data_IF_172887062987
#
_entry.id   IF_172887062987
#
_cell.length_a   1.000
_cell.length_b   1.000
_cell.length_c   1.000
_cell.angle_alpha   90.00
_cell.angle_beta   90.00
_cell.angle_gamma   90.00
#
_symmetry.space_group_name_H-M   'P 1'
#
loop_
_entity.id
_entity.type
_entity.pdbx_description
1 polymer ?
#
# COMPACT_ATOMS: atom_id res chain seq x y z
N UNK A 1 -12.37 -12.06 -23.64
CA UNK A 1 -13.58 -11.17 -22.92
C UNK A 1 -13.97 -11.36 -21.59
N UNK A 2 -13.46 -10.15 -20.79
CA UNK A 2 -13.67 -10.01 -19.43
C UNK A 2 -14.26 -9.37 -19.63
N UNK A 3 -16.06 -8.82 -18.95
CA UNK A 3 -16.73 -7.32 -18.62
C UNK A 3 -16.22 -7.47 -17.23
N UNK A 4 -15.83 -5.93 -17.31
CA UNK A 4 -15.61 -5.64 -16.23
C UNK A 4 -16.40 -5.51 -15.29
N UNK A 5 -16.51 -6.48 -14.13
CA UNK A 5 -17.30 -7.07 -13.07
C UNK A 5 -17.02 -5.20 -11.91
N UNK A 6 -18.16 -4.95 -11.93
CA UNK A 6 -17.93 -3.82 -10.90
C UNK A 6 -17.28 -4.26 -9.69
N UNK A 7 -16.61 -2.92 -9.00
CA UNK A 7 -15.26 -2.89 -8.22
C UNK A 7 -16.15 -3.61 -6.80
N UNK A 8 -17.21 -3.71 -6.34
CA UNK A 8 -18.09 -3.60 -4.80
C UNK A 8 -18.32 -5.17 -5.46
N UNK A 9 -18.51 -5.71 -6.86
CA UNK A 9 -18.30 -7.62 -6.97
C UNK A 9 -17.24 -8.10 -6.92
N UNK A 10 -16.29 -7.08 -7.45
CA UNK A 10 -14.74 -7.71 -7.20
C UNK A 10 -14.24 -7.72 -5.59
N UNK A 11 -15.08 -7.16 -5.03
CA UNK A 11 -14.61 -7.07 -3.22
C UNK A 11 -15.33 -7.93 -2.86
N UNK A 12 -16.34 -9.25 -3.15
CA UNK A 12 -17.01 -10.19 -2.84
C UNK A 12 -16.43 -10.98 -3.33
N UNK A 13 -15.51 -11.50 -3.58
CA UNK A 13 -14.75 -12.60 -4.29
C UNK A 13 -13.42 -12.87 -3.46
N UNK A 14 -13.25 -13.87 -3.36
CA UNK A 14 -12.00 -14.72 -2.62
C UNK A 14 -10.32 -13.93 -3.07
N UNK A 15 -10.24 -13.56 -4.13
CA UNK A 15 -8.94 -13.06 -4.94
C UNK A 15 -8.61 -11.90 -4.77
N UNK A 16 -9.97 -10.66 -3.96
CA UNK A 16 -9.61 -8.94 -3.64
C UNK A 16 -8.38 -9.16 -2.90
N UNK A 17 -7.66 -8.45 -2.76
CA UNK A 17 -6.35 -8.69 -2.17
C UNK A 17 -6.12 -8.02 -0.65
N UNK A 18 -5.82 -8.73 0.50
CA UNK A 18 -5.97 -8.24 1.95
C UNK A 18 -6.17 -6.45 2.37
N UNK A 19 -4.93 -6.16 1.19
CA UNK A 19 -4.61 -4.34 1.39
C UNK A 19 -6.29 -3.70 1.06
N UNK A 20 -6.81 -3.98 0.25
CA UNK A 20 -8.17 -3.15 -0.69
C UNK A 20 -8.97 -3.27 0.46
N UNK A 21 -9.27 -4.84 1.18
CA UNK A 21 -10.12 -4.98 2.08
C UNK A 21 -10.30 -4.70 3.10
N UNK A 22 -8.61 -4.12 4.07
CA UNK A 22 -8.48 -3.45 5.40
C UNK A 22 -8.84 -1.95 4.63
N UNK A 23 -8.50 -1.41 3.42
CA UNK A 23 -8.33 -0.05 3.23
C UNK A 23 -10.03 0.29 3.27
N UNK A 24 -11.00 -0.92 3.04
CA UNK A 24 -12.86 -1.06 2.60
C UNK A 24 -13.15 -0.39 4.65
N UNK A 25 -12.71 -1.01 4.89
CA UNK A 25 -12.85 -1.53 6.52
C UNK A 25 -12.43 -0.42 7.33
N UNK A 26 -11.37 0.11 7.16
CA UNK A 26 -10.61 1.72 7.35
C UNK A 26 -11.11 2.61 7.51
N UNK A 27 -11.75 2.65 6.17
CA UNK A 27 -12.34 3.60 5.40
C UNK A 27 -13.41 4.05 5.79
N UNK A 28 -14.57 2.61 6.03
CA UNK A 28 -15.98 3.10 6.37
C UNK A 28 -15.54 3.43 8.39
N UNK A 29 -14.84 2.70 8.97
CA UNK A 29 -14.61 3.41 10.36
C UNK A 29 -14.38 4.57 10.13
N UNK A 30 -13.45 5.40 9.50
CA UNK A 30 -13.39 6.50 9.37
C UNK A 30 -14.61 7.42 8.80
N UNK A 31 -15.05 7.05 7.84
CA UNK A 31 -16.16 7.60 7.36
C UNK A 31 -17.77 7.93 8.98
N UNK A 32 -17.95 6.62 9.60
CA UNK A 32 -18.93 6.91 10.44
C UNK A 32 -18.22 7.61 11.70
N UNK A 33 -17.19 7.63 11.40
CA UNK A 33 -16.46 8.69 12.68
C UNK A 33 -16.61 10.69 12.40
N UNK A 34 -16.16 10.57 11.47
CA UNK A 34 -16.42 11.68 10.64
C UNK A 34 -17.76 12.18 10.68
N UNK A 35 -18.71 10.99 10.31
CA UNK A 35 -20.86 11.58 10.58
C UNK A 35 -20.69 11.43 12.02
N UNK A 36 -20.45 11.66 12.65
CA UNK A 36 -20.67 11.33 13.95
C UNK A 36 -21.65 10.30 14.46
N UNK A 37 -21.29 9.08 13.95
CA UNK A 37 -22.06 7.84 14.03
C UNK A 37 -21.09 6.72 15.02
N UNK A 38 -21.92 5.71 15.27
CA UNK A 38 -21.08 4.83 16.05
C UNK A 38 -20.39 4.13 14.24
N UNK A 39 -19.39 2.88 14.55
CA UNK A 39 -19.06 2.26 13.55
C UNK A 39 -19.46 0.71 13.52
N UNK A 40 -20.56 0.26 12.44
CA UNK A 40 -20.78 -0.67 12.42
C UNK A 40 -20.74 -0.87 10.81
N UNK A 41 -19.65 -2.43 11.13
CA UNK A 41 -19.13 -3.29 10.32
C UNK A 41 -20.32 -4.35 10.05
N UNK A 42 -20.88 -4.20 9.02
CA UNK A 42 -21.30 -5.87 8.02
C UNK A 42 -20.43 -7.03 7.38
N UNK A 43 -19.83 -7.78 8.03
CA UNK A 43 -18.88 -8.39 7.97
C UNK A 43 -19.35 -8.95 6.44
N UNK A 44 -18.78 -9.03 5.25
CA UNK A 44 -19.32 -9.56 3.85
C UNK A 44 -19.45 -11.32 4.08
N UNK A 45 -20.26 -11.92 3.69
CA UNK A 45 -20.67 -12.92 3.78
C UNK A 45 -19.54 -14.24 3.30
N UNK A 46 -18.76 -13.81 2.35
CA UNK A 46 -17.49 -14.90 2.10
C UNK A 46 -16.26 -14.62 3.18
N UNK A 47 -16.66 -14.01 4.01
CA UNK A 47 -15.79 -14.11 5.40
C UNK A 47 -16.37 -14.70 6.34
N UNK A 48 -17.67 -15.06 6.53
CA UNK A 48 -18.60 -15.79 7.63
C UNK A 48 -17.87 -16.99 7.02
N UNK A 49 -18.19 -17.66 5.87
CA UNK A 49 -17.47 -19.09 5.41
C UNK A 49 -15.95 -19.18 5.42
N UNK A 50 -15.27 -19.49 6.59
CA UNK A 50 -14.21 -19.84 6.99
C UNK A 50 -12.71 -20.87 6.02
N UNK A 51 -13.25 -20.88 5.00
CA UNK A 51 -12.84 -22.13 4.31
C UNK A 51 -11.61 -21.59 3.22
N UNK A 52 -11.57 -20.08 2.92
CA UNK A 52 -10.67 -19.73 2.10
C UNK A 52 -9.16 -18.95 3.10
N UNK A 53 -8.23 -19.46 2.32
CA UNK A 53 -7.05 -19.72 3.30
C UNK A 53 -6.09 -18.33 3.57
N UNK A 54 -5.90 -17.49 2.70
CA UNK A 54 -4.94 -16.58 2.29
C UNK A 54 -5.07 -15.00 2.78
N UNK A 55 -6.37 -14.54 3.44
CA UNK A 55 -6.44 -13.30 3.78
C UNK A 55 -7.61 -12.51 4.54
N UNK A 56 -8.25 -13.76 4.76
CA UNK A 56 -9.78 -13.57 5.68
C UNK A 56 -9.37 -13.57 7.40
N UNK A 57 -8.37 -13.94 7.48
CA UNK A 57 -8.10 -13.98 9.49
C UNK A 57 -7.75 -12.67 10.02
N UNK A 58 -7.21 -11.45 9.32
CA UNK A 58 -7.44 -10.01 10.24
C UNK A 58 -8.37 -9.53 10.11
N UNK A 59 -9.36 -9.53 9.18
CA UNK A 59 -10.88 -9.23 9.07
C UNK A 59 -11.87 -9.50 10.09
N UNK A 60 -11.42 -10.75 10.19
CA UNK A 60 -12.39 -11.79 11.10
C UNK A 60 -12.31 -11.71 12.50
N UNK A 61 -11.48 -10.73 13.09
CA UNK A 61 -10.66 -10.05 14.06
C UNK A 61 -11.43 -9.28 14.59
N UNK A 62 -11.03 -8.24 13.07
CA UNK A 62 -11.43 -6.87 13.32
C UNK A 62 -12.79 -6.93 14.04
N UNK A 63 -13.25 -6.04 14.54
CA UNK A 63 -14.31 -5.77 16.05
C UNK A 63 -15.72 -5.12 14.94
N UNK A 64 -16.95 -5.37 14.41
CA UNK A 64 -18.00 -5.28 13.86
C UNK A 64 -18.48 -4.04 14.62
N UNK A 65 -18.39 -3.69 15.91
CA UNK A 65 -18.95 -2.41 16.38
C UNK A 65 -17.95 -2.04 16.67
N UNK A 66 -17.54 -0.24 16.99
CA UNK A 66 -17.42 0.64 17.95
C UNK A 66 -17.72 1.47 17.97
N UNK A 67 -17.95 1.89 19.35
CA UNK A 67 -18.85 3.20 19.52
C UNK A 67 -17.70 4.42 19.61
N UNK A 68 -18.62 5.74 18.89
CA UNK A 68 -17.92 6.62 18.94
C UNK A 68 -18.11 7.28 20.78
N UNK A 69 -17.07 8.39 20.77
CA UNK A 69 -16.68 8.69 22.26
C UNK A 69 -16.50 10.73 21.82
N UNK A 70 -16.58 10.97 22.75
CA UNK A 70 -15.83 12.74 22.88
C UNK A 70 -14.91 12.56 22.45
N UNK A 71 -13.85 12.01 22.35
CA UNK A 71 -12.19 12.07 22.04
C UNK A 71 -12.15 11.87 20.35
N UNK A 72 -13.30 10.75 20.11
CA UNK A 72 -13.31 10.47 18.64
C UNK A 72 -14.00 12.06 17.60
N UNK A 73 -15.03 12.19 18.54
CA UNK A 73 -15.86 13.31 17.18
C UNK A 73 -14.52 14.33 17.05
N UNK A 74 -13.81 14.96 18.64
CA UNK A 74 -13.05 15.82 18.23
C UNK A 74 -12.26 15.60 17.03
N UNK A 75 -11.30 14.20 17.32
CA UNK A 75 -10.33 13.82 16.25
C UNK A 75 -11.17 13.86 14.82
N UNK A 76 -12.26 13.72 14.45
CA UNK A 76 -12.57 13.59 13.20
C UNK A 76 -13.70 15.34 12.99
N UNK A 77 -13.75 16.19 13.52
CA UNK A 77 -14.52 17.10 13.43
C UNK A 77 -14.39 17.48 12.65
N UNK A 78 -13.12 18.39 11.80
CA UNK A 78 -12.79 18.89 10.97
C UNK A 78 -12.58 18.35 9.48
N UNK A 79 -13.28 16.81 9.37
CA UNK A 79 -12.95 16.07 8.19
C UNK A 79 -14.66 16.30 7.66
N UNK A 80 -14.41 16.81 6.17
CA UNK A 80 -15.12 17.26 5.14
C UNK A 80 -15.43 15.78 4.49
N UNK A 81 -16.19 15.09 4.35
CA UNK A 81 -16.67 14.18 3.70
C UNK A 81 -16.97 14.17 2.26
N UNK A 82 -17.49 15.00 1.70
CA UNK A 82 -17.60 15.06 0.19
C UNK A 82 -16.16 15.76 -0.04
N UNK A 83 -15.21 16.27 0.51
CA UNK A 83 -13.82 16.89 0.02
C UNK A 83 -13.04 14.87 -0.24
N UNK A 84 -13.33 14.56 0.53
CA UNK A 84 -12.52 13.43 1.10
C UNK A 84 -12.95 12.36 -0.01
N UNK A 85 -14.16 11.75 -0.13
CA UNK A 85 -14.72 11.30 -1.40
C UNK A 85 -14.97 11.88 -3.06
N UNK A 86 -15.24 12.93 -2.67
CA UNK A 86 -15.48 13.70 -3.88
C UNK A 86 -16.83 13.04 -4.47
N UNK A 87 -16.88 12.87 -6.08
CA UNK A 87 -18.22 12.72 -6.80
C UNK A 87 -18.56 11.46 -6.96
N UNK A 88 -17.31 10.87 -7.00
CA UNK A 88 -17.09 8.94 -7.57
C UNK A 88 -17.74 8.12 -6.56
N UNK A 89 -17.26 8.68 -5.24
CA UNK A 89 -17.45 7.43 -4.23
C UNK A 89 -18.57 7.39 -3.89
N UNK A 90 -19.00 8.40 -3.68
CA UNK A 90 -20.57 8.54 -2.78
C UNK A 90 -22.05 7.10 -3.88
N UNK A 91 -21.47 7.17 -4.74
CA UNK A 91 -22.38 6.33 -5.68
C UNK A 91 -22.15 4.54 -5.80
N UNK A 92 -20.87 4.26 -5.57
CA UNK A 92 -20.41 2.99 -5.12
C UNK A 92 -20.43 2.13 -3.79
N UNK A 93 -20.30 3.16 -3.00
CA UNK A 93 -20.30 2.70 -1.08
C UNK A 93 -18.71 1.58 -1.45
N UNK A 94 -18.01 1.41 -2.25
CA UNK A 94 -16.63 0.60 -2.07
C UNK A 94 -15.27 2.17 -1.92
N UNK A 95 -14.85 1.51 -0.67
CA UNK A 95 -13.94 2.41 -0.57
C UNK A 95 -12.19 2.26 -0.69
N UNK A 96 -12.18 0.81 -1.28
CA UNK A 96 -10.81 0.22 -1.65
C UNK A 96 -10.35 0.89 -2.44
N UNK A 97 -10.33 2.02 -3.35
CA UNK A 97 -9.53 2.38 -3.69
C UNK A 97 -9.17 4.22 -3.27
N UNK A 98 -9.54 4.50 -1.84
CA UNK A 98 -9.34 5.52 -0.94
C UNK A 98 -7.98 5.74 -0.58
N UNK A 99 -6.98 5.02 -0.05
CA UNK A 99 -5.67 4.94 -0.11
C UNK A 99 -5.06 5.49 -1.42
N UNK A 100 -5.38 5.95 -2.36
CA UNK A 100 -5.37 6.51 -3.55
C UNK A 100 -5.07 7.98 -2.50
N UNK A 101 -3.84 8.57 -2.49
CA UNK A 101 -3.79 9.98 -1.75
C UNK A 101 -3.80 11.30 -2.75
N UNK A 102 -4.56 11.33 -3.78
CA UNK A 102 -5.00 12.24 -4.54
C UNK A 102 -5.46 13.73 -3.88
N UNK A 103 -5.25 13.90 -2.46
CA UNK A 103 -5.33 15.21 -2.06
C UNK A 103 -5.30 14.94 -0.49
N UNK A 104 -5.01 16.50 -0.05
CA UNK A 104 -5.00 16.91 1.00
C UNK A 104 -6.09 16.17 1.83
N UNK A 105 -7.38 16.71 1.72
CA UNK A 105 -8.49 15.51 2.00
C UNK A 105 -8.42 14.66 2.32
N UNK A 106 -8.07 13.50 1.47
CA UNK A 106 -7.71 12.04 1.77
C UNK A 106 -6.79 12.10 2.66
N UNK A 107 -5.73 12.74 2.77
CA UNK A 107 -4.10 12.78 3.39
C UNK A 107 -4.70 13.07 5.00
N UNK A 108 -5.39 14.20 5.45
CA UNK A 108 -5.95 14.29 6.33
C UNK A 108 -6.80 13.33 6.94
N UNK A 109 -7.86 12.78 6.47
CA UNK A 109 -8.87 11.56 6.87
C UNK A 109 -7.70 10.64 7.03
N UNK A 110 -7.01 10.29 6.37
CA UNK A 110 -6.54 8.88 6.70
C UNK A 110 -5.24 9.24 8.05
N UNK A 111 -4.77 10.62 8.05
CA UNK A 111 -4.25 10.87 9.31
C UNK A 111 -4.85 10.69 10.64
N UNK A 112 -6.07 10.95 10.52
CA UNK A 112 -6.91 10.83 11.38
C UNK A 112 -7.84 9.16 11.97
N UNK A 113 -7.73 8.66 10.58
CA UNK A 113 -8.10 6.86 10.98
C UNK A 113 -6.55 6.51 11.87
N UNK A 114 -5.50 6.32 11.29
CA UNK A 114 -4.16 5.82 11.58
C UNK A 114 -4.17 5.63 13.19
N UNK A 115 -4.37 6.51 13.59
CA UNK A 115 -4.21 5.93 15.51
C UNK A 115 -5.22 4.87 16.09
N UNK A 116 -6.58 4.93 15.09
CA UNK A 116 -7.14 3.46 15.97
C UNK A 116 -6.88 2.59 14.67
N UNK A 117 -6.73 2.71 13.43
CA UNK A 117 -6.34 1.15 12.56
C UNK A 117 -4.75 0.70 12.89
N UNK A 118 -3.84 1.71 13.71
CA UNK A 118 -2.69 1.38 14.15
C UNK A 118 -2.71 -0.03 15.97
N UNK A 119 -4.11 1.46 16.51
CA UNK A 119 -4.24 0.56 17.64
C UNK A 119 -5.05 -0.99 17.59
N UNK A 120 -6.03 -1.11 16.59
CA UNK A 120 -6.83 -2.22 16.61
C UNK A 120 -5.80 -3.38 16.26
N UNK A 121 -5.43 -3.09 14.58
CA UNK A 121 -4.06 -4.18 14.15
C UNK A 121 -3.35 -4.55 15.43
N UNK A 122 -2.23 -3.58 16.40
CA UNK A 122 -1.61 -3.96 17.13
C UNK A 122 -2.35 -4.71 18.41
N UNK A 123 -3.76 -4.48 18.43
CA UNK A 123 -4.36 -5.75 19.72
C UNK A 123 -4.31 -6.83 19.11
N UNK A 124 -5.18 -6.84 18.04
CA UNK A 124 -4.82 -8.34 17.66
C UNK A 124 -4.04 -9.34 17.05
N UNK A 125 -3.12 -8.42 16.06
CA UNK A 125 -1.62 -9.06 15.51
C UNK A 125 -1.45 -10.46 16.33
N UNK A 126 -0.67 -9.93 17.77
CA UNK A 126 -0.52 -10.87 18.61
C UNK A 126 -1.31 -12.22 19.10
N UNK A 127 -2.65 -12.01 18.81
CA UNK A 127 -3.68 -13.44 18.62
C UNK A 127 -3.44 -14.18 17.39
N UNK A 128 -3.20 -13.86 16.55
CA UNK A 128 -3.04 -14.25 15.52
C UNK A 128 -1.68 -15.60 14.96
N UNK A 129 -0.87 -15.63 16.23
CA UNK A 129 0.78 -16.28 16.36
C UNK A 129 1.52 -16.26 15.22
N UNK A 130 1.35 -15.04 14.40
CA UNK A 130 2.51 -14.67 13.66
C UNK A 130 3.57 -13.79 13.99
N UNK A 131 5.15 -14.15 14.12
CA UNK A 131 5.70 -13.54 14.94
C UNK A 131 6.68 -12.89 13.89
N UNK A 132 7.16 -11.48 14.30
CA UNK A 132 7.92 -10.67 12.97
C UNK A 132 9.04 -11.72 12.98
N UNK A 133 9.17 -11.81 11.58
CA UNK A 133 10.67 -13.00 11.52
C UNK A 133 11.75 -11.71 11.09
N UNK A 134 11.46 -10.48 10.57
CA UNK A 134 12.33 -9.84 10.18
C UNK A 134 13.02 -8.64 10.88
N UNK A 135 14.23 -8.08 11.23
CA UNK A 135 14.75 -7.46 12.40
C UNK A 135 14.33 -5.93 12.05
N UNK A 136 15.06 -5.40 13.08
CA UNK A 136 14.68 -3.74 13.24
C UNK A 136 15.30 -3.04 11.98
N UNK A 137 15.32 -3.51 10.71
CA UNK A 137 15.42 -2.68 9.60
C UNK A 137 14.93 -2.42 8.80
N UNK A 138 14.72 -1.39 7.93
CA UNK A 138 13.52 -1.17 6.86
C UNK A 138 12.94 -2.41 5.83
N UNK A 139 12.30 -1.89 5.32
CA UNK A 139 11.71 -2.85 4.49
C UNK A 139 11.65 -2.05 3.22
N UNK A 140 11.85 -2.53 1.88
CA UNK A 140 11.47 -1.99 0.29
C UNK A 140 10.63 -2.76 -0.07
N UNK A 141 8.97 -2.08 0.28
CA UNK A 141 8.09 -3.66 -0.59
C UNK A 141 7.90 -3.05 -2.06
N UNK A 142 8.38 -4.11 -2.59
CA UNK A 142 9.04 -4.24 -3.98
C UNK A 142 7.33 -4.78 -4.92
N UNK A 143 6.78 -4.05 -5.48
CA UNK A 143 5.55 -4.62 -6.21
C UNK A 143 6.47 -4.27 -7.90
N UNK A 144 6.38 -5.98 -8.26
CA UNK A 144 6.95 -5.68 -10.04
C UNK A 144 6.33 -6.95 -10.40
N UNK A 145 4.99 -7.60 -9.65
CA UNK A 145 4.71 -9.23 -10.70
C UNK A 145 3.58 -9.35 -11.51
N UNK A 146 2.62 -7.86 -11.31
CA UNK A 146 2.00 -7.48 -11.52
C UNK A 146 1.26 -6.08 -12.36
N UNK A 147 2.70 -5.40 -11.74
CA UNK A 147 3.00 -3.82 -12.04
C UNK A 147 4.52 -3.78 -12.78
N UNK A 148 4.33 -2.70 -12.97
CA UNK A 148 3.86 -2.29 -14.37
C UNK A 148 3.53 -2.72 -15.44
N UNK A 149 3.44 -4.25 -15.58
CA UNK A 149 3.22 -4.80 -17.18
C UNK A 149 1.68 -4.55 -17.48
N UNK A 150 0.50 -4.57 -16.56
CA UNK A 150 -1.05 -4.09 -16.81
C UNK A 150 -1.13 -2.35 -17.28
N UNK A 151 -0.12 -1.46 -16.74
CA UNK A 151 0.03 -0.38 -17.56
C UNK A 151 -1.12 0.63 -17.25
N UNK A 152 -1.32 -0.10 -15.59
CA UNK A 152 -2.18 0.75 -15.32
C UNK A 152 -1.82 2.37 -14.47
N UNK A 153 -3.13 3.77 -15.12
CA UNK A 153 -2.49 4.79 -14.77
C UNK A 153 -1.58 5.25 -13.19
N UNK A 154 -1.67 4.39 -11.99
CA UNK A 154 -1.41 4.82 -10.77
C UNK A 154 -0.31 4.14 -10.68
N UNK A 155 0.24 3.00 -11.39
CA UNK A 155 1.13 1.78 -11.42
C UNK A 155 2.57 2.13 -11.97
N UNK A 156 3.36 2.68 -11.55
CA UNK A 156 4.59 2.82 -12.47
C UNK A 156 5.79 2.44 -11.34
N UNK A 157 7.01 2.21 -12.67
CA UNK A 157 8.08 2.01 -11.39
C UNK A 157 8.94 3.26 -11.02
N UNK A 158 9.79 2.74 -9.88
CA UNK A 158 10.37 4.25 -9.61
C UNK A 158 11.74 4.10 -9.51
N UNK A 159 12.50 5.06 -10.33
CA UNK A 159 13.55 5.38 -10.53
C UNK A 159 14.81 4.75 -9.16
N UNK A 160 15.83 4.22 -9.50
CA UNK A 160 16.62 3.93 -8.31
C UNK A 160 17.05 4.89 -7.12
N UNK A 161 17.24 6.12 -8.03
CA UNK A 161 17.36 7.29 -6.82
C UNK A 161 16.07 7.76 -5.94
N UNK A 162 14.74 7.05 -6.00
CA UNK A 162 13.92 7.11 -4.76
C UNK A 162 13.93 6.71 -3.81
N UNK A 163 15.14 5.12 -4.07
CA UNK A 163 15.02 4.14 -3.05
C UNK A 163 16.55 4.87 -2.10
N UNK A 164 17.03 5.25 -2.66
CA UNK A 164 18.73 6.04 -2.21
C UNK A 164 18.35 7.02 -1.54
N UNK A 165 17.42 8.03 -2.07
CA UNK A 165 16.91 9.30 -1.19
C UNK A 165 16.45 8.88 -0.05
N UNK A 166 15.05 7.94 -0.25
CA UNK A 166 14.47 7.36 1.03
C UNK A 166 15.31 6.89 2.19
N UNK A 167 16.47 5.88 1.66
CA UNK A 167 17.29 5.30 3.03
C UNK A 167 18.14 6.53 3.67
N UNK A 168 18.37 7.68 2.76
CA UNK A 168 19.26 8.89 3.55
C UNK A 168 18.83 9.34 4.64
N UNK A 169 17.13 9.70 4.07
CA UNK A 169 15.94 10.51 4.98
C UNK A 169 15.95 9.43 5.85
N UNK A 170 15.47 8.24 6.07
CA UNK A 170 15.72 7.26 7.08
C UNK A 170 16.84 7.21 8.06
N UNK A 171 17.44 7.29 7.42
CA UNK A 171 19.28 7.82 7.66
C UNK A 171 19.22 9.09 8.79
N UNK A 172 18.66 10.26 8.18
CA UNK A 172 18.72 11.28 9.05
C UNK A 172 17.86 11.41 9.91
N UNK A 173 16.97 10.28 9.70
CA UNK A 173 15.54 10.38 11.39
C UNK A 173 16.20 9.18 12.28
N UNK A 174 17.71 9.15 12.12
CA UNK A 174 18.19 7.63 13.67
C UNK A 174 17.48 6.63 13.11
N UNK A 175 17.40 5.97 12.26
CA UNK A 175 16.87 4.84 11.58
C UNK A 175 18.32 3.75 11.16
N UNK A 176 18.17 2.73 11.42
CA UNK A 176 19.55 1.84 11.17
C UNK A 176 19.37 1.53 9.79
N UNK A 177 19.84 1.56 8.53
CA UNK A 177 19.98 1.56 7.34
C UNK A 177 20.81 0.19 7.02
N UNK A 178 22.05 0.19 7.72
CA UNK A 178 22.73 -0.70 7.31
C UNK A 178 22.39 -1.94 6.90
N UNK A 179 21.73 -2.36 7.15
CA UNK A 179 20.92 -3.25 6.50
C UNK A 179 19.16 -3.22 5.89
N UNK A 180 18.81 -3.65 4.55
CA UNK A 180 17.62 -3.01 3.90
C UNK A 180 16.97 -4.00 3.63
N UNK A 181 15.77 -4.98 4.02
CA UNK A 181 15.02 -6.07 2.85
C UNK A 181 14.25 -5.73 1.80
N UNK A 182 14.25 -6.51 0.75
CA UNK A 182 13.60 -6.12 -0.65
C UNK A 182 12.46 -6.99 -0.18
N UNK A 183 11.31 -6.52 0.25
CA UNK A 183 10.00 -7.68 0.38
C UNK A 183 9.78 -7.52 -1.29
N UNK A 184 8.96 -9.08 -1.65
CA UNK A 184 8.99 -9.50 -3.34
C UNK A 184 7.43 -10.29 -3.11
N UNK A 185 7.00 -10.01 -3.93
CA UNK A 185 5.81 -11.67 -4.28
C UNK A 185 5.86 -11.55 -5.87
N UNK A 186 5.86 -12.76 -6.39
CA UNK A 186 5.13 -13.31 -7.44
C UNK A 186 4.17 -13.76 -7.57
N UNK A 187 3.60 -14.09 -6.55
CA UNK A 187 1.81 -14.73 -6.46
C UNK A 187 0.85 -14.10 -6.84
N UNK A 188 1.09 -12.62 -6.86
CA UNK A 188 -0.24 -11.75 -7.36
C UNK A 188 -0.53 -11.52 -8.86
N UNK A 189 -1.71 -12.03 -9.19
CA UNK A 189 -1.88 -12.07 -10.97
C UNK A 189 -0.85 -11.97 -11.80
N UNK A 190 0.20 -12.85 -11.77
CA UNK A 190 1.33 -12.45 -12.29
C UNK A 190 1.46 -13.53 -13.57
N UNK A 191 1.76 -13.19 -14.39
CA UNK A 191 1.91 -14.16 -15.78
C UNK A 191 3.60 -14.55 -15.73
N UNK A 192 3.48 -15.76 -16.39
CA UNK A 192 5.38 -16.36 -16.12
C UNK A 192 6.18 -15.02 -16.68
N UNK A 193 6.02 -14.63 -17.89
CA UNK A 193 6.65 -13.49 -18.42
C UNK A 193 6.82 -12.71 -17.53
N UNK A 194 5.66 -12.14 -16.91
CA UNK A 194 5.79 -10.98 -15.71
C UNK A 194 6.62 -11.51 -14.62
N UNK A 195 6.73 -12.73 -14.11
CA UNK A 195 7.68 -13.37 -12.84
C UNK A 195 9.24 -12.93 -13.79
N UNK A 196 9.55 -13.55 -14.84
CA UNK A 196 10.88 -13.70 -15.27
C UNK A 196 11.13 -12.15 -15.31
N UNK A 197 10.64 -11.05 -15.90
CA UNK A 197 11.23 -9.55 -15.96
C UNK A 197 11.01 -8.84 -14.74
N UNK A 198 10.34 -9.42 -13.84
CA UNK A 198 10.61 -9.28 -12.67
C UNK A 198 11.17 -9.45 -11.44
N UNK A 199 12.22 -11.10 -11.51
CA UNK A 199 13.43 -11.23 -11.08
C UNK A 199 14.53 -10.35 -11.78
N UNK A 200 14.78 -9.77 -13.22
CA UNK A 200 15.43 -8.95 -13.74
C UNK A 200 15.07 -7.77 -12.77
N UNK A 201 14.22 -7.37 -13.02
CA UNK A 201 14.39 -5.84 -11.82
C UNK A 201 14.67 -5.84 -10.45
N UNK A 202 14.13 -6.71 -9.33
CA UNK A 202 14.60 -7.18 -8.68
C UNK A 202 16.09 -7.36 -7.95
N UNK A 203 16.48 -7.95 -9.19
CA UNK A 203 18.46 -8.11 -9.00
C UNK A 203 19.16 -7.43 -9.35
N UNK A 204 18.43 -5.89 -10.64
CA UNK A 204 18.87 -4.80 -10.43
C UNK A 204 18.89 -3.84 -9.45
N UNK A 205 17.90 -4.23 -8.43
CA UNK A 205 17.82 -2.99 -7.72
C UNK A 205 18.77 -3.51 -6.55
N UNK A 206 18.34 -4.94 -6.29
CA UNK A 206 19.06 -5.17 -4.95
C UNK A 206 20.77 -4.76 -5.53
N UNK A 207 21.72 -5.08 -6.82
CA UNK A 207 22.99 -4.67 -6.96
C UNK A 207 23.00 -3.33 -7.22
N UNK A 208 22.03 -2.54 -7.55
CA UNK A 208 21.89 -0.98 -7.26
C UNK A 208 22.14 -0.21 -6.11
N UNK A 209 21.25 -1.31 -4.97
CA UNK A 209 21.93 -0.51 -3.45
C UNK A 209 23.01 -1.28 -2.54
N UNK A 210 23.17 -2.38 -3.30
CA UNK A 210 24.68 -2.80 -2.68
C UNK A 210 25.83 -1.83 -3.09
N UNK A 211 25.44 -1.60 -4.69
CA UNK A 211 26.86 -0.76 -4.76
C UNK A 211 26.74 0.20 -3.76
N UNK A 212 25.78 1.04 -3.67
CA UNK A 212 25.71 2.54 -2.31
C UNK A 212 25.65 1.96 -0.88
N UNK A 213 26.69 0.77 -0.89
CA UNK A 213 26.98 0.51 0.93
C UNK A 213 25.77 -0.32 1.36
N UNK A 214 24.81 -0.63 1.12
CA UNK A 214 23.58 -1.33 2.12
C UNK A 214 23.84 -2.77 1.97
N UNK A 215 23.37 -3.54 2.86
CA UNK A 215 23.57 -4.91 3.23
C UNK A 215 22.52 -5.09 2.35
N UNK A 216 21.91 -6.01 1.37
CA UNK A 216 20.34 -5.82 0.73
C UNK A 216 20.50 -7.35 0.84
N UNK A 217 19.01 -7.89 1.50
CA UNK A 217 18.60 -9.35 1.49
C UNK A 217 16.63 -9.22 1.09
N UNK A 218 16.84 -10.43 0.24
CA UNK A 218 15.55 -10.57 -0.56
C UNK A 218 14.54 -11.45 0.62
N UNK A 219 13.68 -10.79 0.39
CA UNK A 219 12.46 -11.85 1.63
C UNK A 219 11.05 -12.15 0.27
N UNK A 220 10.60 -13.03 0.62
CA UNK A 220 8.97 -13.24 0.01
C UNK A 220 8.46 -14.41 1.55
N UNK A 221 7.70 -14.14 2.00
CA UNK A 221 6.77 -15.42 2.85
C UNK A 221 5.49 -15.39 2.26
N UNK A 222 4.51 -15.73 3.15
CA UNK A 222 3.22 -16.06 3.03
C UNK A 222 2.65 -14.27 3.22
N UNK A 223 1.80 -13.83 2.48
CA UNK A 223 0.98 -12.92 2.92
C UNK A 223 0.83 -12.51 4.58
N UNK A 224 0.33 -13.10 5.23
CA UNK A 224 0.25 -12.98 6.46
C UNK A 224 1.59 -12.37 7.27
N UNK A 225 2.65 -13.27 7.15
CA UNK A 225 3.87 -12.89 7.49
C UNK A 225 4.35 -11.71 6.93
N UNK A 226 4.54 -11.06 6.09
CA UNK A 226 4.67 -10.08 5.27
C UNK A 226 4.12 -9.15 5.68
N UNK A 227 2.85 -9.06 5.96
CA UNK A 227 2.07 -8.15 6.37
C UNK A 227 2.54 -7.54 7.87
N UNK A 228 2.86 -8.80 9.14
CA UNK A 228 3.26 -8.50 9.82
C UNK A 228 4.46 -7.73 10.43
N UNK A 229 5.66 -8.27 9.07
CA UNK A 229 6.81 -7.85 8.98
C UNK A 229 6.90 -6.43 8.94
N UNK A 230 5.95 -5.46 7.76
CA UNK A 230 6.13 -4.25 7.37
C UNK A 230 5.42 -3.61 8.19
N UNK A 231 4.22 -3.90 9.24
CA UNK A 231 3.65 -3.90 10.15
C UNK A 231 4.56 -3.22 11.23
N UNK A 232 4.72 -3.79 11.75
CA UNK A 232 6.44 -3.59 12.63
C UNK A 232 7.66 -3.51 11.93
N UNK A 233 8.18 -2.73 11.21
CA UNK A 233 9.17 -2.18 10.43
C UNK A 233 9.45 -1.21 11.22
N UNK A 234 10.51 -0.57 11.32
CA UNK A 234 10.72 0.72 11.89
C UNK A 234 10.83 1.70 10.66
N UNK A 235 10.63 1.24 9.22
CA UNK A 235 10.44 1.72 8.18
C UNK A 235 9.68 1.36 7.26
N UNK A 236 8.92 1.19 6.18
CA UNK A 236 8.82 1.30 4.78
C UNK A 236 8.88 1.59 3.96
N UNK A 237 9.16 1.29 2.90
CA UNK A 237 9.55 2.13 1.66
C UNK A 237 8.33 1.35 0.56
N UNK A 238 7.10 2.14 -0.02
CA UNK A 238 6.67 1.39 -0.46
C UNK A 238 6.58 1.89 -1.82
N UNK A 239 6.78 1.40 -3.15
CA UNK A 239 5.92 1.00 -4.28
C UNK A 239 4.44 1.21 -4.94
N UNK A 240 3.91 1.62 -4.02
CA UNK A 240 2.26 2.01 -4.18
C UNK A 240 1.57 1.09 -4.26
N UNK A 241 1.17 0.32 -2.98
CA UNK A 241 0.28 -0.77 -3.17
C UNK A 241 -0.48 -0.77 -1.39
N UNK A 242 -1.94 -0.87 -2.13
CA UNK A 242 -2.58 -0.61 -0.63
C UNK A 242 -2.05 -2.04 0.15
N UNK A 243 -1.55 -2.83 0.26
CA UNK A 243 -1.13 -3.68 1.21
C UNK A 243 -0.25 -3.37 1.78
N UNK A 244 1.03 -2.65 1.10
CA UNK A 244 1.72 -2.07 1.93
C UNK A 244 1.75 -0.46 2.24
N UNK A 245 0.73 0.08 1.82
CA UNK A 245 -0.01 1.28 2.84
C UNK A 245 -0.66 0.88 3.41
N UNK A 246 -1.72 -0.38 4.18
CA UNK A 246 -2.00 -0.22 5.31
C UNK A 246 -1.38 -0.57 5.98
N UNK A 247 -0.08 -1.78 5.99
CA UNK A 247 0.64 -2.73 6.72
C UNK A 247 1.47 -1.39 7.11
N UNK A 248 2.28 -0.45 6.20
CA UNK A 248 2.98 0.69 6.44
C UNK A 248 2.89 1.92 6.57
N UNK A 249 1.91 2.44 6.46
CA UNK A 249 1.34 3.93 7.05
C UNK A 249 0.42 3.63 8.32
N UNK A 250 -0.46 2.67 8.24
CA UNK A 250 -0.66 2.53 10.34
C UNK A 250 0.14 1.71 10.88
N UNK A 251 1.06 1.33 10.42
CA UNK A 251 2.37 0.21 11.16
C UNK A 251 3.12 1.47 12.37
N UNK A 252 4.01 0.54 12.84
CA UNK A 252 4.52 1.15 13.80
C UNK A 252 5.84 2.47 13.49
N UNK A 253 6.27 2.39 12.01
CA UNK A 253 7.20 2.94 11.33
C UNK A 253 7.18 4.14 11.00
N UNK A 254 8.18 4.38 9.84
CA UNK A 254 8.01 5.55 9.04
C UNK A 254 7.51 4.89 7.80
N UNK A 255 6.60 5.62 7.35
CA UNK A 255 5.70 5.70 5.97
C UNK A 255 6.58 6.40 4.85
N UNK A 256 7.30 5.70 3.80
CA UNK A 256 7.58 6.68 2.46
C UNK A 256 6.93 5.74 1.33
N UNK A 257 6.57 7.05 0.45
CA UNK A 257 6.26 6.25 -0.76
C UNK A 257 6.16 6.94 -1.83
N UNK A 258 6.14 6.75 -3.24
CA UNK A 258 6.21 7.55 -4.61
C UNK A 258 4.08 8.43 -4.17
N UNK A 259 4.38 9.17 -5.06
CA UNK A 259 3.38 9.82 -5.62
C UNK A 259 2.28 9.12 -6.60
N UNK A 260 0.75 9.05 -5.95
CA UNK A 260 0.10 8.47 -6.51
C UNK A 260 -0.31 9.05 -7.72
N UNK A 261 0.08 9.37 -8.52
CA UNK A 261 -0.20 9.53 -10.11
C UNK A 261 -0.85 9.17 -10.85
N UNK A 262 -1.72 9.28 -11.47
CA UNK A 262 -2.76 9.14 -12.52
C UNK A 262 -2.70 9.89 -13.95
N UNK A 263 -1.49 8.34 -14.40
CA UNK A 263 -1.01 8.83 -16.21
C UNK A 263 -2.06 8.71 -17.07
N UNK A 264 -2.47 9.65 -17.70
CA UNK A 264 -3.69 9.47 -18.42
C UNK A 264 -2.96 8.93 -20.01
N UNK A 265 -3.86 8.51 -20.69
CA UNK A 265 -3.39 8.20 -22.22
C UNK A 265 -2.36 8.73 -23.31
N UNK A 266 -2.00 10.18 -22.61
CA UNK A 266 -1.20 10.78 -23.20
C UNK A 266 0.16 11.31 -23.05
N UNK A 267 0.22 9.98 -21.26
CA UNK A 267 1.36 10.27 -20.85
C UNK A 267 1.49 11.40 -19.84
N UNK A 268 0.04 11.89 -19.59
CA UNK A 268 0.33 13.13 -18.80
C UNK A 268 0.17 12.98 -17.16
N UNK A 269 1.01 12.89 -15.99
CA UNK A 269 0.89 13.08 -15.10
C UNK A 269 0.54 13.42 -14.39
N UNK A 270 -1.13 13.76 -14.12
CA UNK A 270 -1.97 14.30 -13.82
C UNK A 270 -1.75 14.06 -11.56
N UNK A 271 -0.38 14.86 -10.68
CA UNK A 271 -0.68 15.04 -9.84
C UNK A 271 -1.66 15.37 -8.93
N UNK A 272 -2.29 15.26 -8.63
CA UNK A 272 -3.10 15.92 -7.28
C UNK A 272 -2.43 16.62 -6.16
N UNK A 273 -2.34 18.03 -5.75
CA UNK A 273 -1.37 18.19 -5.16
C UNK A 273 -1.66 18.13 -3.45
N UNK A 274 -1.18 16.48 -3.45
CA UNK A 274 -1.41 16.08 -1.86
C UNK A 274 0.17 16.21 -1.09
N UNK A 275 0.54 17.38 -0.55
CA UNK A 275 1.50 17.36 0.59
C UNK A 275 1.58 16.81 1.43
N UNK A 276 1.45 15.33 1.66
CA UNK A 276 1.49 14.11 2.51
C UNK A 276 3.19 14.21 2.70
N UNK A 277 4.00 14.78 3.94
CA UNK A 277 5.05 14.76 4.16
C UNK A 277 6.15 13.28 3.74
N UNK A 278 5.19 12.27 3.46
CA UNK A 278 5.66 10.99 3.27
C UNK A 278 5.65 10.60 1.54
N UNK A 279 5.12 11.10 0.97
CA UNK A 279 5.28 11.22 -0.65
C UNK A 279 6.10 11.58 -1.10
N UNK A 280 6.69 11.39 -2.03
CA UNK A 280 7.78 11.45 -2.42
C UNK A 280 7.54 11.93 -3.82
N UNK A 281 7.57 12.63 -4.70
CA UNK A 281 7.81 13.00 -5.83
C UNK A 281 8.60 12.90 -7.44
N UNK A 282 8.24 13.01 -8.12
CA UNK A 282 9.03 12.93 -9.25
C UNK A 282 9.88 11.73 -9.78
N UNK A 283 9.69 10.58 -8.98
CA UNK A 283 10.42 9.29 -8.82
C UNK A 283 10.16 8.46 -10.17
N UNK A 284 8.84 8.35 -10.40
CA UNK A 284 7.84 7.12 -11.14
C UNK A 284 8.48 7.52 -12.91
N UNK A 285 8.19 6.90 -13.00
CA UNK A 285 9.11 6.19 -14.73
C UNK A 285 7.92 6.06 -15.97
N UNK A 286 7.28 6.94 -16.33
CA UNK A 286 5.71 7.26 -17.33
C UNK A 286 5.96 5.77 -18.02
N UNK A 287 4.34 5.55 -18.48
CA UNK A 287 4.49 4.62 -19.30
C UNK A 287 5.11 4.55 -20.43
N UNK A 288 4.65 5.82 -20.85
CA UNK A 288 4.76 6.73 -22.11
C UNK A 288 6.37 6.50 -23.21
N UNK A 289 6.86 6.00 -22.24
CA UNK A 289 8.55 6.39 -21.57
C UNK A 289 9.09 5.23 -21.95
N UNK A 290 8.20 3.99 -21.57
CA UNK A 290 8.47 2.43 -21.75
C UNK A 290 7.75 1.82 -22.72
N UNK A 291 8.05 1.43 -24.24
CA UNK A 291 7.37 1.41 -25.12
C UNK A 291 7.22 -0.07 -24.65
N UNK A 292 8.05 -1.39 -24.39
CA UNK A 292 8.43 -2.60 -23.85
C UNK A 292 8.50 -2.68 -22.28
N UNK A 293 7.63 -3.29 -21.49
CA UNK A 293 8.46 -3.53 -20.02
C UNK A 293 9.01 -4.54 -20.03
N UNK A 294 9.04 -5.68 -21.08
CA UNK A 294 10.03 -6.68 -20.92
C UNK A 294 11.15 -6.95 -21.91
N UNK A 295 11.74 -5.81 -22.48
CA UNK A 295 13.15 -4.70 -22.56
C UNK A 295 13.77 -4.65 -21.59
N UNK A 296 14.26 -5.62 -20.68
CA UNK A 296 14.42 -5.67 -19.42
C UNK A 296 15.83 -4.29 -18.97
N UNK A 297 16.85 -4.05 -20.00
CA UNK A 297 18.30 -3.77 -19.85
C UNK A 297 17.71 -2.34 -20.19
N UNK A 298 16.60 -1.90 -21.13
CA UNK A 298 16.75 -0.51 -21.28
C UNK A 298 15.93 -0.04 -20.53
N UNK A 299 14.82 -0.76 -19.89
CA UNK A 299 13.40 -0.39 -18.37
C UNK A 299 14.89 0.21 -17.67
N UNK A 300 15.51 -0.91 -16.97
CA UNK A 300 16.80 -0.63 -16.04
C UNK A 300 17.68 0.50 -16.31
N UNK A 301 17.89 0.99 -17.63
CA UNK A 301 18.86 2.29 -17.92
C UNK A 301 17.93 3.12 -17.41
N UNK A 302 16.74 3.29 -17.69
CA UNK A 302 15.47 4.47 -17.59
C UNK A 302 15.32 4.28 -15.77
N UNK A 303 15.65 3.33 -15.14
CA UNK A 303 15.37 2.97 -13.30
C UNK A 303 16.52 4.24 -13.12
N UNK A 304 17.60 3.47 -13.59
CA UNK A 304 19.19 4.07 -13.06
C UNK A 304 19.48 6.04 -13.43
N UNK A 305 18.32 6.25 -14.67
CA UNK A 305 18.49 7.79 -14.90
C UNK A 305 17.75 8.48 -13.94
#
# INVERSE_FOLDING_TARGET
MNHDIPMHQKLKQPFYSLGNKLIDYFAKLGIAFASGSHFVYQSPYYIQHKEEKDAIFLLGKLPEKIEINDEIRRHFQYISLPRVLGEGYVFVGDFANLWELTSNDRYHFWKCVRPFANNLIHTFLPSCGISNKLGAYPIIHFRCSDVPFSRHGFYHFQRYSFFIDSLNELASKCVDVSKVYIMYSFSHESRERDVIASKTYLSALKTHLEKHNYSVELVSQDPASDFVSLFYAPAVISTCSSFSFVAGFFGNGIFITEGHYNEDAGGTITCSPCYAPFVKKGYSLNHCRVPDYYDTEKVIHHLMS
#
